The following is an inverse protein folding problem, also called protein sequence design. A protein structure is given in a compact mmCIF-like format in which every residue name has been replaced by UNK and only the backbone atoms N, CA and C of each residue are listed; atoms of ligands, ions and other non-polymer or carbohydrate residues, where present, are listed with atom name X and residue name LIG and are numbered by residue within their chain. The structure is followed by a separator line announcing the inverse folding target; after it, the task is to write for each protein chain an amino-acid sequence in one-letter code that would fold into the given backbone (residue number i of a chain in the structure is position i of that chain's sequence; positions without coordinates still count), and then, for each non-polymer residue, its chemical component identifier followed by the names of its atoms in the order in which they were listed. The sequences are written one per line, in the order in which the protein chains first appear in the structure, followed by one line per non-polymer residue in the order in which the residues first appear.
data_IF_319203412711
#
_entry.id   IF_319203412711
#
_cell.length_a   1.000
_cell.length_b   1.000
_cell.length_c   1.000
_cell.angle_alpha   90.00
_cell.angle_beta   90.00
_cell.angle_gamma   90.00
#
_symmetry.space_group_name_H-M   'P 1'
#
loop_
_entity.id
_entity.type
_entity.pdbx_description
1 polymer ?
#
# COMPACT_ATOMS: atom_id res chain seq x y z
N UNK A 1 -20.18 22.50 5.54
CA UNK A 1 -19.21 21.61 5.95
C UNK A 1 -19.00 20.60 4.79
N UNK A 2 -17.58 20.74 4.52
CA UNK A 2 -17.54 19.27 3.94
C UNK A 2 -17.73 17.73 4.26
N UNK A 3 -18.19 17.31 3.47
CA UNK A 3 -17.81 15.62 4.38
C UNK A 3 -16.69 15.04 4.01
N UNK A 4 -16.25 14.27 4.96
CA UNK A 4 -15.03 13.54 5.05
C UNK A 4 -15.29 12.06 5.26
N UNK A 5 -14.10 11.19 4.80
CA UNK A 5 -13.80 10.33 4.97
C UNK A 5 -12.95 9.85 6.30
N UNK A 6 -13.78 9.29 7.22
CA UNK A 6 -12.48 8.48 8.10
C UNK A 6 -12.22 7.50 7.91
N UNK A 7 -10.82 7.57 7.85
CA UNK A 7 -9.90 6.44 7.54
C UNK A 7 -9.20 6.15 8.73
N UNK A 8 -9.27 4.50 8.29
CA UNK A 8 -8.32 3.45 9.31
C UNK A 8 -7.87 2.49 8.61
N UNK A 9 -6.41 2.32 9.02
CA UNK A 9 -5.75 1.50 8.44
C UNK A 9 -4.92 0.22 9.49
N UNK A 10 -4.88 -0.68 9.56
CA UNK A 10 -4.51 -1.41 10.49
C UNK A 10 -3.95 -2.80 9.36
N UNK A 11 -2.23 -2.65 10.36
CA UNK A 11 -1.23 -3.85 9.87
C UNK A 11 -1.39 -4.80 11.02
N UNK A 12 -0.91 -5.94 10.12
CA UNK A 12 -0.96 -7.43 10.72
C UNK A 12 0.25 -7.08 11.94
N UNK A 13 1.26 -6.02 11.89
CA UNK A 13 2.22 -6.36 12.66
C UNK A 13 1.96 -5.15 13.73
N UNK A 14 0.70 -4.87 13.77
CA UNK A 14 -0.07 -3.81 15.04
C UNK A 14 -0.26 -2.44 14.75
N UNK A 15 0.65 -1.75 13.52
CA UNK A 15 0.40 -0.76 13.45
C UNK A 15 -1.36 0.15 13.13
N UNK A 16 -1.40 0.86 13.79
CA UNK A 16 -2.77 2.00 13.11
C UNK A 16 -2.38 3.22 13.05
N UNK A 17 -3.28 3.12 11.79
CA UNK A 17 -3.64 5.31 11.17
C UNK A 17 -4.55 4.89 10.96
N UNK A 18 -4.98 6.37 11.68
CA UNK A 18 -6.75 6.99 12.02
C UNK A 18 -6.56 8.44 10.96
N UNK A 19 -6.98 8.68 10.30
CA UNK A 19 -6.87 10.21 9.81
C UNK A 19 -8.51 10.76 9.35
N UNK A 20 -8.56 11.88 8.44
CA UNK A 20 -10.14 12.47 8.41
C UNK A 20 -9.83 12.55 6.97
N UNK A 21 -10.19 12.39 6.20
CA UNK A 21 -9.50 13.08 4.35
C UNK A 21 -10.90 13.07 3.41
N UNK A 22 -10.43 14.11 2.75
CA UNK A 22 -11.46 14.15 1.49
C UNK A 22 -11.50 12.99 0.64
N UNK A 23 -10.39 12.27 0.18
CA UNK A 23 -10.37 11.74 -0.91
C UNK A 23 -9.51 10.37 -0.79
N UNK A 24 -9.54 9.62 -0.95
CA UNK A 24 -8.45 8.36 -1.27
C UNK A 24 -8.48 8.30 -2.79
N UNK A 25 -7.18 7.27 -2.89
CA UNK A 25 -6.50 7.04 -4.65
C UNK A 25 -5.88 6.02 -4.73
N UNK A 26 -6.19 5.22 -5.27
CA UNK A 26 -5.65 3.65 -4.89
C UNK A 26 -5.32 3.79 -6.93
N UNK A 27 -4.09 3.24 -7.03
CA UNK A 27 -3.40 2.53 -8.21
C UNK A 27 -3.08 1.45 -7.88
N UNK A 28 -4.53 1.04 -9.32
CA UNK A 28 -4.85 -0.61 -9.25
C UNK A 28 -4.03 -0.58 -10.56
N UNK A 29 -3.08 -2.29 -10.40
CA UNK A 29 -2.70 -2.34 -11.87
C UNK A 29 -3.69 -2.82 -13.01
N UNK A 30 -3.69 -2.27 -14.31
CA UNK A 30 -4.63 -2.48 -15.01
C UNK A 30 -6.20 -1.75 -15.76
N UNK A 31 -6.38 -1.57 -14.04
CA UNK A 31 -7.30 -0.43 -13.90
C UNK A 31 -7.29 0.67 -13.92
N UNK A 32 -6.07 1.33 -13.36
CA UNK A 32 -5.77 2.39 -12.77
C UNK A 32 -5.70 3.11 -11.93
N UNK A 33 -6.36 4.33 -11.90
CA UNK A 33 -6.49 5.16 -10.41
C UNK A 33 -7.74 5.29 -10.22
N UNK A 34 -8.53 4.37 -9.08
CA UNK A 34 -9.77 4.69 -8.48
C UNK A 34 -9.78 5.62 -7.57
N UNK A 35 -10.61 6.46 -7.30
CA UNK A 35 -10.93 7.36 -6.28
C UNK A 35 -12.24 7.14 -5.65
N UNK A 36 -11.74 7.48 -4.11
CA UNK A 36 -13.01 7.41 -3.14
C UNK A 36 -13.37 8.59 -2.82
N UNK A 37 -14.64 8.74 -2.82
CA UNK A 37 -15.18 10.50 -2.31
C UNK A 37 -16.57 9.69 -0.82
N UNK A 38 -16.36 10.54 -0.53
CA UNK A 38 -17.56 10.68 0.86
C UNK A 38 -18.96 10.12 0.55
N UNK A 39 -19.36 10.14 -0.59
CA UNK A 39 -21.20 9.51 -0.77
C UNK A 39 -20.53 8.28 -1.53
N UNK A 40 -19.41 7.80 -2.12
CA UNK A 40 -19.26 6.77 -2.68
C UNK A 40 -20.68 4.87 -1.96
N UNK A 41 -21.24 4.83 -2.66
CA UNK A 41 -21.91 3.68 -2.36
C UNK A 41 -20.89 1.96 -1.44
N UNK A 42 -21.37 1.66 -0.72
CA UNK A 42 -20.60 0.72 -0.29
C UNK A 42 -19.80 -0.39 -1.18
N UNK A 43 -18.67 -0.79 -1.17
CA UNK A 43 -18.27 -1.56 -1.48
C UNK A 43 -16.97 -2.07 -0.72
N UNK A 44 -16.45 -3.39 -0.99
CA UNK A 44 -15.18 -4.14 -0.36
C UNK A 44 -14.14 -4.18 -1.74
N UNK A 45 -12.98 -3.99 -1.90
CA UNK A 45 -11.99 -4.84 -2.69
C UNK A 45 -10.83 -5.47 -1.98
N UNK A 46 -10.18 -6.33 -2.61
CA UNK A 46 -8.87 -6.84 -2.47
C UNK A 46 -7.59 -5.92 -3.42
N UNK A 47 -6.70 -6.06 -2.09
CA UNK A 47 -5.74 -4.64 -2.23
C UNK A 47 -4.02 -5.70 -2.48
N UNK A 48 -3.62 -5.10 -3.57
CA UNK A 48 -2.35 -5.86 -4.42
C UNK A 48 -0.71 -5.03 -3.30
N UNK A 49 0.14 -5.53 -3.73
CA UNK A 49 1.22 -4.64 -3.36
C UNK A 49 0.77 -3.40 -4.73
N UNK A 50 1.03 -2.04 -3.86
CA UNK A 50 0.95 -0.78 -4.55
C UNK A 50 1.17 0.37 -4.03
N UNK A 51 0.43 1.46 -4.51
CA UNK A 51 0.43 2.63 -3.72
C UNK A 51 -0.70 3.49 -3.53
N UNK A 52 -1.50 4.34 -2.64
CA UNK A 52 -2.73 4.86 -2.56
C UNK A 52 -2.03 6.32 -1.95
N UNK A 53 -3.21 7.25 -1.95
CA UNK A 53 -2.87 8.54 -1.27
C UNK A 53 -3.90 9.01 -1.09
N UNK A 54 -4.05 9.81 -0.29
CA UNK A 54 -5.35 10.60 0.47
C UNK A 54 -4.84 11.95 0.13
N UNK A 55 -6.07 12.73 -0.05
CA UNK A 55 -6.20 14.18 0.05
C UNK A 55 -6.93 15.09 0.70
N UNK A 56 -6.21 16.24 1.81
CA UNK A 56 -7.10 16.37 2.48
C UNK A 56 -6.70 18.32 1.82
N UNK A 57 -7.85 19.32 2.48
CA UNK A 57 -7.68 20.61 2.15
C UNK A 57 -6.45 21.12 2.37
N UNK A 58 -4.92 20.78 2.20
CA UNK A 58 -3.99 21.43 2.17
C UNK A 58 -2.59 20.10 2.57
N UNK A 59 -3.31 19.09 2.00
CA UNK A 59 -2.04 17.93 2.48
C UNK A 59 -2.76 16.95 1.09
N UNK A 60 -1.50 16.19 0.80
CA UNK A 60 -1.53 14.88 -0.18
C UNK A 60 -0.43 14.37 0.66
N UNK A 61 -0.97 12.60 0.80
CA UNK A 61 0.06 11.77 2.16
C UNK A 61 0.04 10.40 1.01
N UNK A 62 0.94 9.94 0.54
CA UNK A 62 1.11 8.62 0.11
C UNK A 62 1.79 7.70 0.77
N UNK A 63 1.09 6.59 0.11
CA UNK A 63 1.36 5.32 1.37
C UNK A 63 1.44 3.71 0.75
N UNK A 64 2.97 2.96 0.85
CA UNK A 64 3.12 2.29 0.27
C UNK A 64 1.57 0.46 1.05
N UNK A 65 1.68 0.18 0.15
CA UNK A 65 0.76 -1.08 0.90
C UNK A 65 1.08 -2.63 0.18
N UNK A 66 1.78 -3.50 0.79
CA UNK A 66 1.76 -5.00 0.51
C UNK A 66 0.94 -5.48 0.40
N UNK A 67 -0.29 -5.46 0.47
CA UNK A 67 -1.88 -6.11 0.35
C UNK A 67 -2.22 -5.76 1.05
N UNK A 68 -3.96 -6.39 1.17
CA UNK A 68 -4.48 -6.45 2.20
C UNK A 68 -5.96 -6.33 1.89
N UNK A 69 -7.04 -5.76 2.44
CA UNK A 69 -8.33 -5.41 1.98
C UNK A 69 -8.90 -4.10 2.50
N UNK A 70 -9.73 -3.39 1.73
CA UNK A 70 -10.54 -2.22 1.72
C UNK A 70 -12.24 -2.54 2.07
N UNK A 71 -12.59 -1.85 3.11
CA UNK A 71 -13.97 -2.06 2.78
C UNK A 71 -14.55 -0.38 3.81
N UNK A 72 -15.43 -0.03 2.56
CA UNK A 72 -15.78 1.35 2.45
C UNK A 72 -17.39 1.56 2.31
N UNK A 73 -18.07 1.99 3.80
CA UNK A 73 -18.92 2.11 4.01
C UNK A 73 -19.52 3.55 4.96
N UNK A 74 -20.79 3.66 4.58
CA UNK A 74 -20.81 5.24 5.43
C UNK A 74 -19.80 6.29 5.89
N UNK A 75 -19.23 6.60 4.73
CA UNK A 75 -18.15 7.66 4.81
C UNK A 75 -16.83 7.16 5.86
N UNK A 76 -16.92 5.77 5.94
CA UNK A 76 -15.60 5.16 6.65
C UNK A 76 -15.45 4.14 5.34
N UNK A 77 -13.50 4.62 5.54
CA UNK A 77 -12.73 3.30 5.20
C UNK A 77 -12.01 2.35 5.74
N UNK A 78 -12.24 1.52 5.95
CA UNK A 78 -11.45 0.60 6.52
C UNK A 78 -10.30 -0.11 5.84
N UNK A 79 -8.55 0.11 6.15
CA UNK A 79 -8.01 -0.93 5.43
C UNK A 79 -7.44 -2.10 6.46
N UNK A 80 -7.08 -3.07 6.46
CA UNK A 80 -6.49 -4.25 6.97
C UNK A 80 -5.56 -4.30 5.83
N UNK A 81 -4.37 -4.15 6.53
CA UNK A 81 -2.95 -4.24 5.45
C UNK A 81 -2.02 -5.07 5.90
N UNK A 82 -1.08 -6.04 5.23
CA UNK A 82 -0.15 -6.68 5.73
C UNK A 82 0.47 -6.16 5.67
N UNK A 83 1.45 -4.96 5.38
CA UNK A 83 2.41 -3.86 5.79
C UNK A 83 1.87 -2.54 4.79
N UNK A 84 2.15 -1.40 6.19
CA UNK A 84 1.68 -0.35 5.79
C UNK A 84 2.96 0.98 5.73
N UNK A 85 3.48 1.99 4.91
CA UNK A 85 3.96 2.72 5.07
C UNK A 85 4.08 4.21 4.59
N UNK A 86 3.86 5.07 5.29
CA UNK A 86 3.66 6.82 4.79
C UNK A 86 5.37 6.98 3.78
N UNK A 87 5.31 7.93 2.77
CA UNK A 87 6.44 8.18 2.26
C UNK A 87 7.49 8.77 3.09
N UNK A 88 7.04 9.08 3.67
CA UNK A 88 7.82 9.68 5.30
C UNK A 88 8.99 8.64 5.91
N UNK A 89 8.44 7.79 6.10
CA UNK A 89 8.87 6.69 6.85
C UNK A 89 10.19 5.88 5.69
N UNK A 90 10.06 5.91 4.93
CA UNK A 90 10.74 5.20 3.31
C UNK A 90 12.47 5.84 3.91
N UNK A 91 13.11 4.59 3.98
CA UNK A 91 14.91 4.74 3.95
C UNK A 91 14.95 4.50 2.94
N UNK A 92 15.48 5.01 1.82
CA UNK A 92 16.36 4.44 0.76
C UNK A 92 17.64 3.46 0.50
N UNK A 93 18.39 3.59 1.82
CA UNK A 93 19.44 3.14 1.32
C UNK A 93 18.92 1.28 2.02
N UNK A 94 17.93 1.57 3.04
CA UNK A 94 17.82 0.06 3.76
C UNK A 94 16.53 -0.51 2.50
N UNK A 95 15.88 -0.04 1.30
CA UNK A 95 15.21 -0.36 0.41
C UNK A 95 15.90 -1.10 -0.70
N UNK A 96 17.16 -0.09 -0.54
CA UNK A 96 18.24 -0.80 -1.68
C UNK A 96 18.63 -2.20 -1.53
N UNK A 97 19.14 -1.79 -0.08
CA UNK A 97 19.29 -3.06 0.34
C UNK A 97 18.83 -4.81 0.76
N UNK A 98 17.76 -4.28 0.74
CA UNK A 98 16.47 -5.38 0.51
C UNK A 98 16.46 -6.21 -0.90
N UNK A 99 16.44 -4.71 -1.49
CA UNK A 99 16.15 -5.54 -2.94
C UNK A 99 17.55 -6.27 -3.65
N UNK A 100 18.80 -5.29 -3.15
CA UNK A 100 19.63 -6.82 -3.53
C UNK A 100 19.84 -7.61 -2.77
N UNK A 101 19.48 -7.89 -1.62
CA UNK A 101 18.95 -9.48 -1.13
C UNK A 101 18.44 -10.38 -1.65
N UNK A 102 17.48 -9.80 -1.82
CA UNK A 102 15.94 -10.56 -2.69
C UNK A 102 16.16 -10.74 -3.81
N UNK A 103 17.45 -9.93 -4.74
CA UNK A 103 17.78 -10.39 -6.26
C UNK A 103 19.18 -11.52 -5.86
N UNK A 104 19.55 -11.24 -5.40
CA UNK A 104 20.56 -12.63 -5.19
C UNK A 104 20.14 -13.54 -4.56
N UNK A 105 18.84 -13.64 -3.51
CA UNK A 105 18.59 -14.87 -3.52
C UNK A 105 17.63 -15.38 -4.80
N UNK A 106 16.91 -14.55 -5.59
CA UNK A 106 16.61 -15.18 -6.75
C UNK A 106 17.53 -15.81 -7.56
N UNK A 107 19.05 -15.27 -7.58
CA UNK A 107 20.10 -15.37 -8.37
C UNK A 107 20.07 -17.27 -8.00
N UNK A 108 20.09 -17.09 -6.59
CA UNK A 108 20.23 -18.57 -6.22
C UNK A 108 19.22 -20.07 -6.50
N UNK A 109 18.02 -19.29 -6.55
CA UNK A 109 17.28 -20.66 -6.65
C UNK A 109 16.63 -20.88 -7.95
N UNK A 110 16.71 -22.33 -8.08
CA UNK A 110 17.18 -23.18 -9.45
C UNK A 110 15.16 -23.56 -9.41
N UNK A 111 14.22 -23.48 -8.53
CA UNK A 111 13.44 -24.08 -8.88
C UNK A 111 12.16 -22.77 -8.65
N UNK A 112 11.31 -22.56 -9.47
CA UNK A 112 10.78 -21.92 -9.56
C UNK A 112 9.14 -21.81 -8.26
N UNK A 113 8.73 -23.47 -8.03
CA UNK A 113 7.97 -23.52 -7.10
C UNK A 113 8.39 -23.71 -5.86
N UNK A 114 9.85 -23.05 -5.22
CA UNK A 114 10.43 -23.35 -4.13
C UNK A 114 9.97 -22.46 -2.93
N UNK A 115 9.52 -21.92 -2.12
CA UNK A 115 8.76 -20.79 -1.03
C UNK A 115 9.99 -20.17 -1.06
N UNK A 116 11.44 -20.38 -1.39
CA UNK A 116 12.71 -19.17 -1.04
C UNK A 116 11.92 -18.37 -2.14
N UNK A 117 11.91 -18.98 -3.14
CA UNK A 117 11.88 -17.98 -4.44
C UNK A 117 10.58 -17.12 -4.60
N UNK A 118 9.31 -17.80 -3.69
CA UNK A 118 8.12 -17.09 -3.89
C UNK A 118 8.74 -15.68 -2.81
N UNK A 119 9.18 -16.24 -1.80
CA UNK A 119 9.24 -15.10 -0.86
C UNK A 119 10.59 -14.01 -1.05
N UNK A 120 11.37 -14.46 -1.67
CA UNK A 120 12.15 -13.24 -2.27
C UNK A 120 11.73 -12.63 -3.68
N UNK A 121 10.88 -13.00 -4.12
CA UNK A 121 10.12 -12.54 -5.27
C UNK A 121 8.78 -11.67 -4.79
N UNK A 122 8.14 -11.37 -3.65
CA UNK A 122 7.59 -10.78 -3.03
C UNK A 122 8.43 -9.98 -2.37
N UNK A 123 9.52 -10.03 -1.68
CA UNK A 123 10.17 -9.08 -1.19
C UNK A 123 10.87 -8.15 -2.52
N UNK A 124 11.70 -8.37 -3.39
CA UNK A 124 11.49 -7.87 -4.41
C UNK A 124 10.53 -6.65 -4.99
N UNK A 125 9.46 -7.92 -5.32
CA UNK A 125 8.20 -6.50 -5.07
C UNK A 125 7.63 -5.43 -4.52
N UNK A 126 7.72 -5.58 -2.97
CA UNK A 126 7.59 -4.61 -2.32
C UNK A 126 9.03 -3.67 -2.28
N UNK A 127 10.22 -3.83 -2.37
CA UNK A 127 11.08 -3.22 -2.67
C UNK A 127 10.86 -1.97 -3.87
N UNK A 128 10.75 -2.79 -4.96
CA UNK A 128 10.64 -1.60 -5.92
C UNK A 128 9.32 -1.00 -6.43
N UNK A 129 7.76 -1.36 -5.56
CA UNK A 129 6.63 -0.32 -5.05
C UNK A 129 7.34 1.17 -4.42
N UNK A 130 8.38 0.63 -3.11
CA UNK A 130 8.25 1.30 -2.46
C UNK A 130 9.45 2.43 -2.96
N UNK A 131 10.25 2.22 -3.59
CA UNK A 131 11.55 2.98 -4.63
C UNK A 131 10.37 3.74 -5.58
N UNK A 132 9.20 3.81 -5.81
CA UNK A 132 8.78 4.45 -6.75
C UNK A 132 8.21 5.82 -6.30
N UNK A 133 7.93 5.93 -4.89
CA UNK A 133 7.54 7.16 -4.07
C UNK A 133 9.33 7.80 -3.79
N UNK A 134 9.98 7.41 -3.94
CA UNK A 134 11.48 8.08 -3.39
C UNK A 134 12.23 8.32 -5.07
N UNK A 135 11.51 8.68 -5.93
CA UNK A 135 12.07 9.44 -7.05
C UNK A 135 11.31 10.67 -7.36
#
# INVERSE_FOLDING_TARGET
MKDKIELKIISIDGKIIEDSVDEIYFDIPLSGVTGILPNRTPFAALLHIGIFYTKSTNQVKYYCISGGTLEFKNKKALILADTIEEQSELDKERILERKRIAEEKLKLCTNENDETYENALFSLKKAINRLKLLK
#
